data_IF_791540158758
#
_entry.id   IF_791540158758
#
_cell.length_a   1.000
_cell.length_b   1.000
_cell.length_c   1.000
_cell.angle_alpha   90.00
_cell.angle_beta   90.00
_cell.angle_gamma   90.00
#
_symmetry.space_group_name_H-M   'P 1'
#
loop_
_entity.id
_entity.type
_entity.pdbx_description
1 polymer ?
#
# COMPACT_ATOMS: atom_id res chain seq x y z
N UNK A 1 -9.10 8.43 -3.22
CA UNK A 1 -9.91 7.59 -3.82
C UNK A 1 -11.59 7.71 -4.43
N UNK A 2 -12.09 7.73 -5.01
CA UNK A 2 -13.71 8.06 -4.62
C UNK A 2 -14.49 6.41 -3.79
N UNK A 3 -15.25 6.51 -3.48
CA UNK A 3 -16.21 5.65 -3.17
C UNK A 3 -17.17 5.31 -4.02
N UNK A 4 -16.81 4.11 -4.45
CA UNK A 4 -17.31 3.77 -6.00
C UNK A 4 -18.63 2.17 -5.94
N UNK A 5 -18.67 1.87 -4.33
CA UNK A 5 -19.62 1.07 -4.06
C UNK A 5 -19.87 0.39 -2.42
N UNK A 6 -20.98 0.59 -1.57
CA UNK A 6 -21.35 0.20 -0.45
C UNK A 6 -22.44 -0.80 -0.37
N UNK A 7 -21.67 -2.21 0.74
CA UNK A 7 -23.24 -2.71 0.45
C UNK A 7 -23.14 -3.31 1.99
N UNK A 8 -24.12 -3.44 2.60
CA UNK A 8 -24.61 -3.83 3.80
C UNK A 8 -25.16 -5.30 4.07
N UNK A 9 -24.40 -5.79 4.66
CA UNK A 9 -24.57 -7.54 4.57
C UNK A 9 -24.85 -7.76 5.83
N UNK A 10 -25.33 -9.29 5.66
CA UNK A 10 -25.48 -10.23 7.10
C UNK A 10 -25.16 -11.31 6.33
N UNK A 11 -24.29 -12.41 6.87
CA UNK A 11 -23.70 -13.59 6.10
C UNK A 11 -23.67 -14.76 7.75
N UNK A 12 -23.54 -15.80 7.45
CA UNK A 12 -23.02 -16.78 8.49
C UNK A 12 -21.46 -16.74 8.17
N UNK A 13 -20.82 -16.05 9.03
CA UNK A 13 -19.09 -16.17 8.90
C UNK A 13 -18.35 -16.55 10.29
N UNK A 14 -17.49 -17.48 9.90
CA UNK A 14 -16.61 -18.66 11.21
C UNK A 14 -17.88 -18.75 12.45
N UNK A 15 -18.77 -19.29 11.85
CA UNK A 15 -20.27 -19.97 12.47
C UNK A 15 -21.06 -19.02 13.44
N UNK A 16 -20.55 -18.09 13.15
CA UNK A 16 -21.87 -16.81 13.40
C UNK A 16 -22.45 -16.23 12.34
N UNK A 17 -23.92 -15.67 12.73
CA UNK A 17 -24.19 -14.62 11.94
C UNK A 17 -23.68 -13.24 12.13
N UNK A 18 -23.32 -12.42 11.20
CA UNK A 18 -22.71 -11.07 11.17
C UNK A 18 -23.14 -10.32 10.37
N UNK A 19 -23.30 -9.13 10.86
CA UNK A 19 -23.79 -7.75 9.88
C UNK A 19 -22.18 -6.90 9.91
N UNK A 20 -22.17 -6.41 9.15
CA UNK A 20 -20.67 -5.44 8.37
C UNK A 20 -21.21 -4.72 7.23
N UNK A 21 -20.80 -3.96 6.57
CA UNK A 21 -20.61 -3.24 5.66
C UNK A 21 -19.26 -3.02 4.88
N UNK A 22 -19.17 -3.25 3.64
CA UNK A 22 -18.79 -3.46 2.62
C UNK A 22 -18.51 -2.27 1.46
N UNK A 23 -16.91 -1.41 1.90
CA UNK A 23 -17.05 -0.09 1.02
C UNK A 23 -16.00 -1.19 -0.22
N UNK A 24 -15.69 -0.01 -1.17
CA UNK A 24 -15.14 -0.31 -2.19
C UNK A 24 -14.59 1.29 -2.29
N UNK A 25 -13.28 1.51 -2.98
CA UNK A 25 -12.74 2.80 -3.31
C UNK A 25 -11.70 2.45 -4.38
N UNK A 26 -12.77 3.01 -5.62
CA UNK A 26 -12.24 3.12 -6.72
C UNK A 26 -10.98 3.43 -7.51
N UNK A 27 -9.95 2.48 -8.06
CA UNK A 27 -8.56 2.81 -8.76
C UNK A 27 -8.81 3.29 -10.46
N UNK A 28 -8.29 3.98 -10.95
CA UNK A 28 -8.12 4.66 -11.96
C UNK A 28 -7.98 3.45 -13.23
N UNK A 29 -7.41 2.07 -12.94
CA UNK A 29 -7.67 0.92 -13.38
C UNK A 29 -8.68 0.19 -13.69
N UNK A 30 -9.62 0.32 -13.36
CA UNK A 30 -10.84 -0.17 -12.50
C UNK A 30 -10.23 -0.98 -11.61
N UNK A 31 -9.35 -1.47 -11.23
CA UNK A 31 -9.98 -2.37 -9.44
C UNK A 31 -10.29 -1.41 -8.17
N UNK A 32 -9.99 -1.36 -7.16
CA UNK A 32 -10.83 -1.44 -6.19
C UNK A 32 -9.49 -1.57 -4.88
N UNK A 33 -9.60 -1.10 -3.63
CA UNK A 33 -9.52 -1.14 -2.14
C UNK A 33 -10.77 -1.17 -1.89
N UNK A 34 -10.89 -2.90 -0.94
CA UNK A 34 -12.23 -3.24 -0.21
C UNK A 34 -11.13 -2.94 1.15
N UNK A 35 -12.75 -2.62 1.92
CA UNK A 35 -12.76 -2.11 3.57
C UNK A 35 -13.77 -2.59 3.74
N UNK A 36 -13.63 -3.33 5.24
CA UNK A 36 -15.01 -3.71 6.13
C UNK A 36 -15.14 -3.25 7.35
N UNK A 37 -16.24 -2.95 8.01
CA UNK A 37 -16.45 -2.40 9.50
C UNK A 37 -17.89 -3.55 9.53
N UNK A 38 -17.17 -3.78 10.79
CA UNK A 38 -18.38 -5.26 11.78
C UNK A 38 -19.57 -3.97 12.44
N UNK A 39 -20.74 -4.67 12.31
CA UNK A 39 -21.46 -3.86 12.73
C UNK A 39 -21.81 -3.32 14.58
N UNK A 40 -21.20 -4.71 15.04
CA UNK A 40 -20.64 -4.93 16.05
C UNK A 40 -19.38 -5.22 17.14
N UNK A 41 -19.11 -4.61 18.17
CA UNK A 41 -17.66 -4.10 18.20
C UNK A 41 -17.31 -5.26 18.79
N UNK A 42 -17.99 -6.80 19.24
CA UNK A 42 -16.91 -7.93 19.04
C UNK A 42 -16.45 -8.43 18.11
N UNK A 43 -17.41 -8.65 16.78
CA UNK A 43 -17.43 -8.35 15.68
C UNK A 43 -15.92 -7.93 15.35
N UNK A 44 -15.90 -6.40 15.48
CA UNK A 44 -14.88 -5.91 14.63
C UNK A 44 -13.50 -5.98 15.47
N UNK A 45 -13.18 -6.62 16.32
CA UNK A 45 -12.38 -6.80 17.64
C UNK A 45 -11.64 -7.80 17.58
N UNK A 46 -12.64 -8.50 16.59
CA UNK A 46 -11.93 -10.52 16.28
C UNK A 46 -11.45 -9.95 15.24
N UNK A 47 -11.76 -9.53 14.53
CA UNK A 47 -11.53 -9.43 13.04
C UNK A 47 -10.22 -8.30 12.71
N UNK A 48 -10.29 -7.04 13.56
CA UNK A 48 -9.40 -5.87 13.45
C UNK A 48 -8.32 -5.99 14.56
N UNK A 49 -7.41 -7.24 14.10
CA UNK A 49 -6.23 -7.44 15.33
C UNK A 49 -5.50 -6.03 14.94
N UNK A 50 -4.78 -6.10 15.90
CA UNK A 50 -3.91 -4.59 16.14
C UNK A 50 -2.80 -5.22 15.16
N UNK A 51 -2.03 -4.98 13.98
CA UNK A 51 -1.17 -4.98 13.09
C UNK A 51 0.50 -4.77 13.89
N UNK A 52 1.70 -5.50 14.13
CA UNK A 52 2.78 -5.67 14.38
C UNK A 52 3.28 -4.61 13.62
N UNK A 53 3.96 -3.35 14.08
CA UNK A 53 4.36 -2.26 12.71
C UNK A 53 5.50 -3.44 12.28
N UNK A 54 5.74 -2.65 10.82
CA UNK A 54 7.08 -3.27 10.01
C UNK A 54 7.00 -1.99 8.43
N UNK A 55 8.05 -1.45 8.60
CA UNK A 55 8.16 -0.94 7.47
C UNK A 55 8.30 -1.66 6.44
N UNK A 56 8.21 -3.11 6.28
CA UNK A 56 7.97 -3.87 5.04
C UNK A 56 6.88 -4.57 5.08
N UNK A 57 5.78 -4.31 4.88
CA UNK A 57 4.71 -4.70 5.20
C UNK A 57 3.92 -3.51 4.43
N UNK A 58 3.20 -3.00 3.07
CA UNK A 58 3.10 -1.81 3.09
C UNK A 58 2.32 -2.21 1.99
N UNK A 59 1.38 -1.49 1.65
CA UNK A 59 0.52 -1.05 0.15
C UNK A 59 1.09 0.08 -0.34
N UNK A 60 2.14 -0.23 -1.75
CA UNK A 60 2.17 0.75 -2.81
C UNK A 60 1.17 0.73 -3.55
N UNK A 61 1.01 2.43 -3.71
CA UNK A 61 0.04 2.69 -5.12
C UNK A 61 1.00 3.38 -5.74
N UNK A 62 0.99 3.45 -6.98
CA UNK A 62 1.83 3.49 -8.08
C UNK A 62 0.79 5.67 -8.58
N UNK A 63 1.27 6.46 -8.94
CA UNK A 63 0.65 7.51 -8.48
C UNK A 63 1.56 8.45 -9.43
N UNK A 64 0.82 9.56 -10.16
CA UNK A 64 1.76 10.83 -10.80
C UNK A 64 2.48 11.56 -9.47
N UNK A 65 3.66 12.64 -10.15
CA UNK A 65 4.14 12.66 -9.02
C UNK A 65 3.60 14.53 -8.61
N UNK A 66 2.93 14.72 -9.48
CA UNK A 66 2.10 16.00 -9.11
C UNK A 66 0.84 15.55 -8.18
N UNK A 67 0.53 14.41 -8.24
CA UNK A 67 -0.69 13.74 -7.19
C UNK A 67 0.08 12.96 -6.11
N UNK A 68 1.27 12.96 -5.46
CA UNK A 68 2.28 12.86 -4.48
C UNK A 68 2.75 13.27 -4.05
N UNK A 69 2.66 15.08 -4.59
CA UNK A 69 3.24 16.55 -3.89
C UNK A 69 1.62 16.97 -3.79
N UNK A 70 0.67 16.60 -3.95
CA UNK A 70 -0.15 16.51 -3.34
C UNK A 70 -1.49 16.15 -1.95
N UNK A 71 -0.80 14.76 -2.25
CA UNK A 71 -1.30 13.84 -1.20
C UNK A 71 -0.08 14.35 0.20
N UNK A 72 1.26 14.48 -0.24
CA UNK A 72 2.26 14.85 0.92
C UNK A 72 2.23 16.57 1.46
N UNK A 73 1.58 17.10 0.88
CA UNK A 73 1.01 18.85 1.04
C UNK A 73 0.05 18.29 2.10
N UNK A 74 -1.17 17.64 2.07
CA UNK A 74 -2.38 17.63 2.70
C UNK A 74 -2.05 16.69 3.88
N UNK A 75 -0.93 15.94 4.00
CA UNK A 75 -0.79 15.30 4.88
C UNK A 75 0.29 16.15 5.99
N UNK A 76 0.89 17.21 5.68
CA UNK A 76 1.59 18.27 6.52
C UNK A 76 0.73 18.84 6.45
N UNK A 77 -0.42 19.70 5.96
CA UNK A 77 -1.10 20.45 6.85
C UNK A 77 -2.34 19.93 7.28
N UNK A 78 -2.63 18.66 7.53
CA UNK A 78 -2.80 17.86 8.52
C UNK A 78 -2.49 17.97 9.78
N UNK A 79 -1.14 18.00 9.81
CA UNK A 79 0.09 17.22 10.89
C UNK A 79 -0.11 15.73 10.86
N UNK A 80 -0.64 15.21 10.20
CA UNK A 80 -0.33 13.66 10.04
C UNK A 80 0.30 12.96 10.27
N UNK A 81 0.80 12.14 11.18
CA UNK A 81 1.85 10.87 11.67
C UNK A 81 3.36 12.10 10.83
N UNK A 82 3.35 13.17 11.39
CA UNK A 82 4.43 13.58 10.90
C UNK A 82 6.03 13.17 10.81
N UNK A 83 6.06 12.51 11.75
CA UNK A 83 7.57 11.58 12.39
C UNK A 83 7.33 10.16 11.71
N UNK A 84 5.92 9.61 11.23
CA UNK A 84 6.00 8.32 10.32
C UNK A 84 5.76 8.89 8.78
N UNK A 85 5.83 10.35 8.17
CA UNK A 85 5.14 10.54 7.27
C UNK A 85 6.73 10.96 6.87
N UNK A 86 7.84 10.99 5.58
CA UNK A 86 8.84 10.79 4.78
C UNK A 86 8.73 10.21 3.33
N UNK A 87 9.72 10.58 3.04
CA UNK A 87 10.34 10.14 1.47
C UNK A 87 11.43 9.59 1.21
N UNK A 88 11.52 9.02 0.47
CA UNK A 88 12.98 8.50 -0.19
C UNK A 88 12.44 7.96 -1.52
N UNK A 89 14.17 8.34 -2.02
CA UNK A 89 14.47 8.07 -3.61
C UNK A 89 15.17 7.18 -3.86
N UNK A 90 14.59 6.35 -4.56
CA UNK A 90 15.30 4.71 -5.05
C UNK A 90 15.89 4.86 -6.43
N UNK A 91 16.30 5.46 -6.61
CA UNK A 91 16.63 6.31 -8.77
C UNK A 91 15.81 5.65 -9.08
N UNK A 92 15.10 4.66 -9.16
CA UNK A 92 14.17 4.05 -10.25
C UNK A 92 12.52 4.85 -10.07
N UNK A 93 12.02 5.18 -8.75
CA UNK A 93 10.85 6.11 -7.72
C UNK A 93 11.68 6.61 -6.92
N UNK A 94 10.32 7.99 -6.39
CA UNK A 94 9.83 8.41 -5.68
C UNK A 94 9.09 8.21 -4.58
N UNK A 95 9.11 7.88 -3.26
CA UNK A 95 8.24 6.85 -2.81
C UNK A 95 7.90 7.77 -1.63
N UNK A 96 6.77 8.27 -1.44
CA UNK A 96 5.79 8.79 0.13
C UNK A 96 5.54 7.92 0.78
N UNK A 97 6.05 7.44 1.91
CA UNK A 97 5.24 6.74 3.16
C UNK A 97 4.68 7.15 4.35
N UNK A 98 3.34 6.88 4.64
CA UNK A 98 2.79 7.13 5.62
C UNK A 98 2.03 6.42 6.09
N UNK A 99 1.45 5.89 7.35
CA UNK A 99 0.70 5.22 8.15
C UNK A 99 -0.67 5.50 7.87
N UNK A 100 -1.71 4.73 7.34
CA UNK A 100 -3.10 5.29 7.55
C UNK A 100 -3.93 4.99 8.87
N UNK A 101 -4.66 5.31 9.45
CA UNK A 101 -5.89 5.44 10.99
C UNK A 101 -5.42 3.94 11.29
N UNK A 102 -5.65 2.90 10.83
CA UNK A 102 -5.66 1.63 11.11
C UNK A 102 -3.85 1.31 11.35
N UNK A 103 -2.73 1.81 11.19
CA UNK A 103 -1.79 1.18 11.18
C UNK A 103 -0.81 0.81 10.11
N UNK A 104 -1.77 0.77 9.32
CA UNK A 104 -0.88 0.03 7.68
C UNK A 104 -0.15 0.75 7.17
N UNK A 105 1.45 0.59 6.99
CA UNK A 105 1.70 1.44 5.87
C UNK A 105 1.72 1.31 5.16
N UNK A 106 1.17 2.80 4.37
CA UNK A 106 1.05 3.14 2.54
C UNK A 106 2.24 4.15 2.01
N UNK A 107 2.38 3.27 0.74
CA UNK A 107 3.44 3.99 -0.45
C UNK A 107 2.91 4.12 -1.24
N UNK A 108 3.26 6.03 -1.58
CA UNK A 108 2.71 6.29 -2.48
C UNK A 108 4.27 6.19 -3.67
N UNK A 109 4.00 5.83 -4.70
CA UNK A 109 5.21 6.05 -5.62
C UNK A 109 4.94 6.69 -6.88
N UNK A 110 5.71 7.61 -7.36
CA UNK A 110 6.21 7.85 -8.57
C UNK A 110 7.19 7.66 -9.09
N UNK A 111 7.00 7.37 -10.61
CA UNK A 111 8.07 7.14 -11.17
C UNK A 111 9.09 7.74 -11.70
N UNK A 112 10.26 7.55 -11.58
CA UNK A 112 11.41 8.46 -12.21
C UNK A 112 11.64 8.44 -13.68
N UNK A 113 11.88 9.54 -14.33
CA UNK A 113 12.31 9.49 -15.79
C UNK A 113 12.99 8.10 -16.13
N UNK A 114 12.62 7.67 -17.32
CA UNK A 114 12.97 6.33 -17.92
C UNK A 114 12.79 4.86 -17.17
N UNK A 115 12.08 4.64 -15.92
CA UNK A 115 11.50 3.80 -15.31
C UNK A 115 11.34 2.63 -16.09
N UNK A 116 10.25 2.88 -17.01
CA UNK A 116 9.92 1.68 -18.31
C UNK A 116 10.99 1.16 -18.20
N UNK A 117 12.08 1.81 -18.81
CA UNK A 117 13.69 0.59 -19.08
C UNK A 117 13.98 0.10 -18.54
N UNK A 118 14.26 0.70 -17.08
CA UNK A 118 14.64 -0.20 -15.41
C UNK A 118 13.45 -1.34 -15.20
N UNK A 119 12.44 -1.11 -15.36
CA UNK A 119 11.82 -2.51 -15.04
C UNK A 119 11.72 -2.90 -16.44
N UNK A 120 11.75 -2.79 -17.37
CA UNK A 120 11.81 -3.76 -18.48
C UNK A 120 13.17 -4.72 -17.72
N UNK A 121 14.13 -4.03 -17.71
CA UNK A 121 15.55 -4.99 -18.02
C UNK A 121 15.30 -5.48 -16.33
N UNK A 122 15.02 -5.20 -15.21
CA UNK A 122 14.56 -5.64 -13.69
C UNK A 122 13.79 -7.08 -14.17
N UNK A 123 12.72 -6.92 -14.96
CA UNK A 123 11.77 -8.31 -15.46
C UNK A 123 13.02 -9.20 -16.50
N UNK A 124 13.57 -8.56 -16.76
CA UNK A 124 14.40 -9.94 -17.75
C UNK A 124 15.39 -10.72 -16.71
N UNK A 125 15.98 -9.88 -16.08
CA UNK A 125 16.73 -10.53 -14.64
C UNK A 125 16.30 -11.31 -13.32
N UNK A 126 15.08 -10.80 -13.58
CA UNK A 126 14.44 -11.18 -12.36
C UNK A 126 14.76 -12.58 -11.81
N UNK A 127 14.49 -13.66 -12.19
CA UNK A 127 14.66 -14.93 -11.37
C UNK A 127 15.56 -15.04 -11.36
N UNK A 128 16.35 -14.70 -12.00
CA UNK A 128 18.41 -14.90 -12.06
C UNK A 128 18.63 -14.21 -10.82
N UNK A 129 18.08 -13.35 -10.93
CA UNK A 129 18.74 -12.46 -9.44
C UNK A 129 17.92 -13.25 -8.02
N UNK A 130 16.44 -13.71 -8.20
CA UNK A 130 16.20 -14.52 -7.36
C UNK A 130 16.77 -15.32 -6.91
N UNK A 131 17.21 -16.39 -8.40
CA UNK A 131 18.28 -18.10 -7.83
C UNK A 131 19.48 -17.81 -7.49
N UNK A 132 20.04 -16.56 -7.27
CA UNK A 132 21.33 -16.54 -7.00
C UNK A 132 20.58 -15.59 -5.25
N UNK A 133 19.98 -14.38 -5.01
CA UNK A 133 19.73 -14.67 -3.64
C UNK A 133 19.32 -15.75 -3.18
N UNK A 134 18.29 -16.52 -2.98
CA UNK A 134 18.03 -18.23 -2.60
C UNK A 134 19.38 -18.58 -2.23
N UNK A 135 20.47 -18.99 -3.14
CA UNK A 135 21.70 -19.37 -2.93
C UNK A 135 22.77 -18.98 -2.18
N UNK A 136 22.07 -17.67 -1.32
CA UNK A 136 23.22 -17.40 -0.37
C UNK A 136 24.21 -15.93 -1.17
N UNK A 137 23.99 -15.59 -2.52
CA UNK A 137 24.56 -14.41 -2.76
C UNK A 137 23.60 -13.07 -3.05
N UNK A 138 24.19 -12.60 -1.85
CA UNK A 138 23.27 -11.32 -1.55
C UNK A 138 24.07 -10.12 -2.04
N UNK A 139 24.55 -9.80 -2.89
CA UNK A 139 25.19 -8.85 -3.79
C UNK A 139 24.08 -8.01 -3.99
N UNK A 140 24.20 -6.67 -4.21
CA UNK A 140 23.33 -5.73 -4.64
C UNK A 140 23.16 -5.05 -5.95
N UNK A 141 22.26 -5.41 -6.36
CA UNK A 141 22.26 -4.83 -8.19
C UNK A 141 21.47 -3.93 -8.45
N UNK A 142 21.31 -3.05 -7.34
CA UNK A 142 20.62 -1.86 -7.59
C UNK A 142 21.80 -0.80 -7.99
N UNK A 143 21.77 -0.54 -9.33
CA UNK A 143 22.75 0.57 -9.55
C UNK A 143 22.29 2.34 -9.85
N UNK A 144 21.48 2.55 -9.60
CA UNK A 144 20.42 3.63 -9.77
C UNK A 144 20.30 4.37 -8.33
N UNK A 145 21.11 4.07 -7.24
CA UNK A 145 20.59 4.90 -5.73
C UNK A 145 22.01 4.82 -5.32
#
# INVERSE_FOLDING_TARGET
LPLVATWSETDELFGAERVYCHCFFGMPDGSALAFFQFANKSDQDLFDPELTPSPFRHIALNVSAQTQDEIFGRLQKAEWKPEGTYVLEHGYCRSLYTEDPNGMLLEFTADAPGAEKINAARKGDAHETLKRWLAGDHTSNNTYR
#
